data_IF_378992107592
#
_entry.id   IF_378992107592
#
_cell.length_a   1.000
_cell.length_b   1.000
_cell.length_c   1.000
_cell.angle_alpha   90.00
_cell.angle_beta   90.00
_cell.angle_gamma   90.00
#
_symmetry.space_group_name_H-M   'P 1'
#
loop_
_entity.id
_entity.type
_entity.pdbx_description
1 polymer ?
#
# COMPACT_ATOMS: atom_id res chain seq x y z
N UNK A 1 -8.54 -17.52 -6.90
CA UNK A 1 -7.36 -17.99 -6.00
C UNK A 1 -7.21 -18.16 -4.63
N UNK A 2 -6.74 -19.44 -3.91
CA UNK A 2 -6.80 -19.20 -2.76
C UNK A 2 -5.80 -18.36 -2.27
N UNK A 3 -5.95 -18.73 -0.62
CA UNK A 3 -4.80 -17.75 -0.28
C UNK A 3 -5.62 -17.08 0.72
N UNK A 4 -5.40 -16.58 1.87
CA UNK A 4 -5.77 -15.17 2.83
C UNK A 4 -5.53 -13.59 2.69
N UNK A 5 -5.84 -12.64 2.96
CA UNK A 5 -5.16 -11.32 2.67
C UNK A 5 -3.22 -11.34 2.26
N UNK A 6 -2.98 -11.94 3.45
CA UNK A 6 -1.26 -11.95 3.32
C UNK A 6 -0.69 -12.14 2.08
N UNK A 7 -1.87 -13.16 0.84
CA UNK A 7 -1.18 -13.26 -0.36
C UNK A 7 -1.42 -12.06 -1.22
N UNK A 8 -2.08 -11.24 -0.89
CA UNK A 8 -2.12 -9.81 -1.60
C UNK A 8 -1.49 -9.23 -1.77
N UNK A 9 -1.01 -8.62 -2.60
CA UNK A 9 -0.31 -7.43 -3.29
C UNK A 9 -0.66 -6.40 -3.77
N UNK A 10 -0.27 -4.90 -3.50
CA UNK A 10 -0.65 -3.73 -4.25
C UNK A 10 0.45 -3.02 -4.92
N UNK A 11 0.95 -2.96 -6.02
CA UNK A 11 1.68 -2.16 -6.49
C UNK A 11 1.44 -0.76 -7.21
N UNK A 12 1.86 0.38 -6.82
CA UNK A 12 1.61 1.69 -7.47
C UNK A 12 3.19 1.86 -8.42
N UNK A 13 2.51 2.63 -9.62
CA UNK A 13 2.80 3.07 -10.23
C UNK A 13 3.15 4.21 -11.00
N UNK A 14 3.78 5.14 -11.42
CA UNK A 14 3.56 6.61 -12.37
C UNK A 14 4.57 6.29 -13.75
N UNK A 15 3.36 6.40 -14.56
CA UNK A 15 4.55 6.83 -16.16
C UNK A 15 4.45 7.66 -16.67
N UNK A 16 5.04 8.52 -17.18
CA UNK A 16 5.64 9.61 -16.97
C UNK A 16 4.95 10.45 -19.22
N UNK A 17 4.84 11.56 -19.35
CA UNK A 17 4.40 11.63 -20.63
C UNK A 17 5.48 10.95 -21.44
N UNK A 18 6.34 10.63 -21.32
CA UNK A 18 7.44 10.33 -22.04
C UNK A 18 7.49 8.55 -22.38
N UNK A 19 6.99 8.15 -21.53
CA UNK A 19 6.74 6.76 -21.80
C UNK A 19 7.45 5.99 -20.35
N UNK A 20 8.08 6.73 -19.60
CA UNK A 20 9.44 6.23 -18.80
C UNK A 20 8.40 5.80 -17.50
N UNK A 21 8.66 4.65 -16.70
CA UNK A 21 8.33 4.36 -15.18
C UNK A 21 9.21 5.25 -14.18
N UNK A 22 8.62 6.16 -14.11
CA UNK A 22 9.08 7.04 -12.89
C UNK A 22 8.98 7.20 -11.32
N UNK A 23 7.99 6.53 -11.06
CA UNK A 23 7.85 5.98 -9.73
C UNK A 23 7.10 4.12 -9.77
N UNK A 24 7.81 3.53 -8.60
CA UNK A 24 7.30 2.15 -8.78
C UNK A 24 7.37 1.72 -6.92
N UNK A 25 6.25 0.89 -6.45
CA UNK A 25 6.71 0.30 -5.20
C UNK A 25 5.26 -0.09 -5.08
N UNK A 26 5.86 -1.11 -3.77
CA UNK A 26 4.77 -2.17 -3.48
C UNK A 26 4.77 -2.41 -1.70
N UNK A 27 3.26 -2.93 -1.85
CA UNK A 27 3.41 -3.68 -0.38
C UNK A 27 2.57 -4.76 -0.42
N UNK A 28 2.71 -5.71 0.91
CA UNK A 28 1.96 -6.93 0.82
C UNK A 28 0.74 -6.68 1.65
N UNK A 29 -0.30 -6.92 1.99
CA UNK A 29 -1.62 -6.88 2.27
C UNK A 29 -1.47 -7.84 3.24
N UNK A 30 -1.66 -7.24 4.93
CA UNK A 30 -1.76 -7.70 6.22
C UNK A 30 -3.18 -7.95 6.77
N UNK A 31 -4.00 -6.87 6.18
CA UNK A 31 -5.73 -6.93 6.64
C UNK A 31 -6.16 -6.51 5.74
N UNK A 32 -7.40 -6.85 5.30
CA UNK A 32 -8.71 -5.95 4.85
C UNK A 32 -9.82 -5.58 5.47
N UNK A 33 -10.50 -4.39 4.81
CA UNK A 33 -11.56 -3.84 5.58
C UNK A 33 -12.99 -4.90 5.76
N UNK A 34 -13.72 -5.42 6.89
CA UNK A 34 -14.55 -6.71 6.74
C UNK A 34 -16.29 -6.49 6.78
N UNK A 35 -16.12 -4.55 6.47
CA UNK A 35 -17.22 -3.89 5.89
C UNK A 35 -17.73 -4.55 4.97
N UNK A 36 -19.13 -5.13 4.52
CA UNK A 36 -19.43 -5.56 3.30
C UNK A 36 -19.10 -4.37 1.71
N UNK A 37 -19.20 -3.38 2.17
CA UNK A 37 -19.10 -2.50 1.28
C UNK A 37 -17.80 -1.89 1.13
N UNK A 38 -16.68 -2.30 1.81
CA UNK A 38 -15.03 -2.22 2.00
C UNK A 38 -14.38 -2.94 1.63
N UNK A 39 -15.07 -4.29 0.96
CA UNK A 39 -13.96 -5.94 0.79
C UNK A 39 -13.14 -5.46 -0.04
N UNK A 40 -12.00 -5.89 -0.25
CA UNK A 40 -11.22 -5.61 -1.26
C UNK A 40 -9.72 -4.15 -0.92
N UNK A 41 -10.24 -3.37 0.41
CA UNK A 41 -9.30 -1.67 0.64
C UNK A 41 -8.78 -2.32 2.14
N UNK A 42 -7.32 -2.54 1.55
CA UNK A 42 -6.30 -2.67 2.66
C UNK A 42 -6.52 -1.73 3.90
N UNK A 43 -6.46 -2.52 4.84
CA UNK A 43 -6.20 -1.52 6.19
C UNK A 43 -5.48 -1.55 6.74
N UNK A 44 -4.07 -2.47 6.52
CA UNK A 44 -2.95 -2.60 7.12
C UNK A 44 -2.10 -3.18 5.91
N UNK A 45 -1.11 -2.81 5.57
CA UNK A 45 -0.09 -3.21 5.17
C UNK A 45 1.31 -3.10 5.52
N UNK A 46 2.48 -3.47 5.10
CA UNK A 46 4.00 -3.52 4.78
C UNK A 46 4.43 -3.69 3.58
N UNK A 47 5.12 -2.57 3.41
CA UNK A 47 6.16 -2.04 2.35
C UNK A 47 7.08 -3.56 2.27
N UNK A 48 7.04 -3.66 0.91
CA UNK A 48 7.88 -5.06 0.14
C UNK A 48 8.17 -4.88 -0.89
N UNK A 49 9.48 -4.75 -1.28
CA UNK A 49 9.96 -5.15 -2.79
C UNK A 49 9.72 -6.67 -3.61
N UNK A 50 9.38 -6.71 -4.79
CA UNK A 50 8.93 -7.67 -5.06
C UNK A 50 9.35 -7.29 -6.93
N UNK A 51 11.01 -7.73 -7.03
CA UNK A 51 11.12 -7.08 -8.40
C UNK A 51 10.50 -7.62 -9.49
N UNK A 52 10.53 -8.72 -9.58
CA UNK A 52 9.95 -9.57 -10.32
C UNK A 52 8.31 -9.05 -10.55
N UNK A 53 7.48 -8.71 -9.86
CA UNK A 53 6.26 -7.97 -10.21
C UNK A 53 6.96 -6.79 -10.76
N UNK A 54 7.34 -5.74 -10.37
CA UNK A 54 7.83 -4.90 -10.79
C UNK A 54 7.98 -4.57 -12.29
N UNK A 55 8.77 -5.63 -12.81
CA UNK A 55 9.15 -6.03 -13.77
C UNK A 55 7.99 -6.09 -14.77
N UNK A 56 7.33 -6.80 -14.58
CA UNK A 56 6.20 -7.42 -15.15
C UNK A 56 5.27 -6.83 -15.41
N UNK A 57 4.92 -5.46 -13.95
CA UNK A 57 4.09 -4.52 -14.23
C UNK A 57 4.33 -3.43 -14.99
N UNK A 58 5.92 -2.97 -14.80
CA UNK A 58 6.80 -2.16 -16.26
C UNK A 58 6.17 -2.56 -17.53
N UNK A 59 6.64 -3.61 -17.52
CA UNK A 59 5.98 -4.01 -19.08
C UNK A 59 5.07 -3.99 -19.58
N UNK A 60 4.25 -4.45 -18.78
CA UNK A 60 2.49 -4.10 -19.37
C UNK A 60 2.36 -2.70 -19.63
N UNK A 61 2.74 -2.12 -18.73
CA UNK A 61 2.77 -0.42 -18.73
C UNK A 61 3.12 0.54 -19.86
N UNK A 62 4.78 -0.07 -20.08
CA UNK A 62 4.99 0.41 -21.53
C UNK A 62 5.02 -0.14 -22.66
N UNK A 63 4.66 -1.48 -22.43
CA UNK A 63 4.30 -2.17 -23.93
C UNK A 63 2.88 -2.03 -24.54
N UNK A 64 1.88 -1.30 -23.79
CA UNK A 64 0.34 -0.65 -24.05
C UNK A 64 0.50 0.84 -23.81
N UNK A 65 1.90 1.16 -24.08
CA UNK A 65 1.87 2.77 -24.43
C UNK A 65 1.33 3.89 -23.08
N UNK A 66 1.05 3.21 -21.44
CA UNK A 66 0.28 3.60 -20.86
C UNK A 66 0.86 5.20 -20.59
N UNK A 67 -0.24 6.01 -19.35
CA UNK A 67 0.92 7.24 -18.86
C UNK A 67 -0.23 7.65 -17.72
N UNK A 68 0.33 8.17 -16.77
CA UNK A 68 -0.07 8.42 -15.92
C UNK A 68 0.06 7.54 -14.53
N UNK A 69 -0.60 7.54 -13.36
CA UNK A 69 -0.88 6.24 -12.42
C UNK A 69 -1.74 4.99 -12.73
N UNK A 70 -1.08 3.94 -12.16
CA UNK A 70 -1.57 2.71 -12.28
C UNK A 70 -1.29 1.93 -10.49
N UNK A 71 -2.26 1.69 -10.41
CA UNK A 71 -2.39 1.06 -9.25
C UNK A 71 -2.77 -0.79 -9.65
N UNK A 72 -1.87 -1.93 -9.53
CA UNK A 72 -1.80 -3.19 -9.50
C UNK A 72 -2.59 -3.59 -8.57
N UNK A 73 -3.67 -4.51 -8.30
CA UNK A 73 -3.86 -5.77 -7.21
C UNK A 73 -3.30 -7.33 -8.04
N UNK A 74 -2.54 -7.66 -7.03
CA UNK A 74 -1.82 -8.83 -7.46
C UNK A 74 -1.62 -10.07 -6.33
N UNK A 75 -2.53 -11.54 -6.32
CA UNK A 75 -2.45 -12.63 -5.67
C UNK A 75 -1.31 -13.50 -6.23
N UNK A 76 -0.41 -13.77 -4.85
CA UNK A 76 0.45 -14.96 -5.39
C UNK A 76 -0.40 -16.05 -4.69
N UNK A 77 -0.62 -16.91 -5.76
CA UNK A 77 -0.99 -18.42 -5.38
C UNK A 77 -0.31 -19.19 -4.75
N UNK A 78 -1.12 -19.58 -3.18
CA UNK A 78 -0.13 -20.43 -2.42
C UNK A 78 0.52 -21.72 -2.98
N UNK A 79 -0.37 -22.07 -3.81
CA UNK A 79 0.03 -23.36 -4.66
C UNK A 79 1.00 -23.45 -5.45
N UNK A 80 1.78 -22.79 -6.15
CA UNK A 80 2.54 -22.75 -7.03
C UNK A 80 3.26 -21.12 -6.91
N UNK A 81 3.22 -20.46 -5.92
CA UNK A 81 3.77 -19.12 -5.95
C UNK A 81 3.68 -18.26 -7.23
N UNK A 82 2.99 -18.22 -8.19
CA UNK A 82 2.66 -17.51 -9.42
C UNK A 82 2.14 -16.49 -8.39
N UNK A 83 2.44 -15.34 -9.26
CA UNK A 83 1.65 -13.79 -9.10
C UNK A 83 0.79 -13.93 -10.23
N UNK A 84 -0.66 -13.44 -10.14
CA UNK A 84 -1.50 -13.31 -10.78
C UNK A 84 -2.37 -11.60 -10.45
N UNK A 85 -2.34 -11.10 -11.68
CA UNK A 85 -2.79 -9.55 -11.54
C UNK A 85 -4.27 -10.02 -12.16
N UNK A 86 -5.13 -9.06 -11.53
CA UNK A 86 -6.34 -9.52 -11.52
C UNK A 86 -7.03 -8.29 -11.86
N UNK A 87 -6.38 -7.21 -11.27
CA UNK A 87 -7.15 -5.77 -11.80
C UNK A 87 -5.60 -4.72 -11.68
N UNK A 88 -6.23 -3.82 -12.74
CA UNK A 88 -5.13 -2.38 -13.05
C UNK A 88 -6.33 -0.72 -13.11
N UNK A 89 -5.97 -0.36 -11.95
CA UNK A 89 -6.86 0.55 -11.90
C UNK A 89 -6.05 1.83 -12.34
N UNK A 90 -6.30 2.92 -13.19
CA UNK A 90 -5.45 3.81 -13.69
C UNK A 90 -5.87 4.86 -13.08
N UNK A 91 -5.46 4.97 -11.77
CA UNK A 91 -5.50 6.27 -10.99
C UNK A 91 -4.72 5.60 -9.67
N UNK A 92 -4.32 6.95 -9.15
CA UNK A 92 -3.38 6.60 -7.92
C UNK A 92 -4.28 5.68 -6.84
N UNK A 93 -3.78 4.78 -5.79
CA UNK A 93 -4.79 3.88 -5.17
C UNK A 93 -5.03 4.76 -3.59
N UNK A 94 -6.30 4.40 -3.15
CA UNK A 94 -6.51 4.85 -2.13
C UNK A 94 -5.33 4.53 -0.60
N UNK A 95 -5.07 3.97 -1.03
CA UNK A 95 -3.69 3.54 0.34
C UNK A 95 -2.66 4.40 -0.24
N UNK A 96 -2.03 4.91 -1.35
CA UNK A 96 -0.85 5.27 -1.32
C UNK A 96 -0.18 6.08 -1.06
N UNK A 97 -0.54 6.36 0.64
CA UNK A 97 0.19 7.03 1.25
C UNK A 97 1.43 6.09 1.90
N UNK A 98 1.43 5.16 1.97
CA UNK A 98 2.59 4.22 2.14
C UNK A 98 3.83 4.34 1.16
N UNK A 99 3.54 4.76 0.27
CA UNK A 99 3.88 4.98 -1.07
C UNK A 99 5.05 6.45 -0.39
N UNK A 100 4.44 7.34 0.01
CA UNK A 100 5.53 8.58 0.90
C UNK A 100 5.33 8.09 1.87
N UNK A 101 5.32 7.49 2.81
CA UNK A 101 5.81 7.06 3.66
C UNK A 101 7.15 6.14 3.89
N UNK A 102 7.18 5.50 2.54
CA UNK A 102 8.37 4.30 2.53
C UNK A 102 9.41 5.28 1.59
N UNK A 103 9.42 6.43 1.79
CA UNK A 103 10.31 7.71 0.79
C UNK A 103 10.08 7.98 -0.21
N UNK A 104 8.94 7.23 -1.00
CA UNK A 104 8.73 7.95 -2.23
C UNK A 104 7.03 8.86 -2.62
N UNK A 105 7.56 9.73 -2.52
CA UNK A 105 6.10 10.61 -2.80
C UNK A 105 5.24 10.70 -3.91
N UNK A 106 4.11 10.06 -4.33
CA UNK A 106 4.14 10.02 -5.58
C UNK A 106 3.17 11.25 -6.50
N UNK A 107 3.26 12.27 -5.40
CA UNK A 107 3.03 13.65 -5.92
C UNK A 107 4.31 14.28 -6.59
N UNK A 108 5.12 14.05 -6.31
CA UNK A 108 7.10 14.67 -6.87
C UNK A 108 6.87 14.25 -8.22
N UNK A 109 6.72 12.91 -9.16
CA UNK A 109 6.96 12.85 -10.25
C UNK A 109 6.14 13.21 -11.18
N UNK A 110 5.13 13.09 -10.48
CA UNK A 110 3.84 14.06 -11.66
C UNK A 110 3.56 15.08 -11.35
N UNK A 111 4.36 15.80 -10.66
CA UNK A 111 4.51 17.29 -10.76
C UNK A 111 5.18 17.60 -11.62
N UNK A 112 6.38 16.96 -11.57
CA UNK A 112 7.66 17.14 -12.40
C UNK A 112 7.43 17.03 -13.89
N UNK A 113 6.41 15.97 -13.89
CA UNK A 113 6.08 15.68 -15.52
C UNK A 113 4.99 16.67 -16.06
N UNK A 114 4.11 16.80 -15.16
CA UNK A 114 2.91 17.50 -16.09
C UNK A 114 3.11 18.90 -15.52
N UNK A 115 4.02 19.39 -14.88
CA UNK A 115 3.64 20.89 -14.30
C UNK A 115 5.34 21.52 -14.78
N UNK A 116 6.37 21.07 -14.16
CA UNK A 116 7.83 21.54 -14.41
C UNK A 116 8.35 20.84 -16.10
N UNK A 117 7.44 19.77 -16.53
CA UNK A 117 8.09 19.72 -17.71
C UNK A 117 9.32 18.70 -17.59
N UNK A 118 9.99 18.17 -16.76
CA UNK A 118 11.28 17.82 -16.18
C UNK A 118 11.49 16.17 -16.60
N UNK A 119 12.48 15.94 -17.13
CA UNK A 119 12.59 14.29 -16.68
C UNK A 119 13.48 13.94 -15.77
N UNK A 120 12.04 12.78 -14.71
CA UNK A 120 12.51 12.77 -13.50
C UNK A 120 13.27 10.95 -13.67
N UNK A 121 14.13 10.91 -12.72
CA UNK A 121 14.88 9.74 -12.19
C UNK A 121 13.68 8.84 -12.18
N UNK A 122 13.81 7.59 -11.88
CA UNK A 122 12.71 6.54 -11.48
C UNK A 122 13.12 6.69 -9.98
N UNK A 123 12.17 6.88 -8.90
CA UNK A 123 11.90 6.79 -7.91
C UNK A 123 11.44 5.42 -7.47
N UNK A 124 11.68 4.63 -6.15
CA UNK A 124 11.45 3.96 -5.50
C UNK A 124 10.89 3.73 -4.00
N UNK A 125 9.86 2.94 -3.88
CA UNK A 125 9.85 3.16 -2.22
C UNK A 125 9.88 1.66 -1.77
N UNK A 126 11.45 1.90 -1.24
CA UNK A 126 11.81 0.54 -0.55
C UNK A 126 11.89 0.47 0.85
N UNK A 127 11.99 1.82 1.60
CA UNK A 127 11.85 1.62 3.06
C UNK A 127 10.92 0.71 3.54
N UNK A 128 11.16 -0.04 4.21
CA UNK A 128 9.94 -0.86 5.34
C UNK A 128 9.57 -0.31 6.07
N UNK A 129 7.92 -0.29 5.62
CA UNK A 129 7.21 0.26 7.22
C UNK A 129 5.69 0.19 7.13
N UNK A 130 5.17 -0.08 8.10
CA UNK A 130 4.08 -0.54 8.25
C UNK A 130 2.70 0.59 8.44
N UNK A 131 1.98 0.48 7.03
CA UNK A 131 0.77 1.39 7.05
C UNK A 131 -0.21 0.88 7.46
N UNK A 132 -1.08 1.38 8.50
CA UNK A 132 -2.31 0.82 9.07
C UNK A 132 -3.27 1.99 9.83
N UNK A 133 -4.82 1.47 9.75
CA UNK A 133 -5.84 2.09 9.94
C UNK A 133 -6.22 1.65 11.31
N UNK A 134 -5.79 0.49 11.74
CA UNK A 134 -6.56 -0.40 12.70
C UNK A 134 -5.55 -0.38 13.98
N UNK A 135 -6.14 -0.59 15.04
CA UNK A 135 -5.03 -0.63 16.61
C UNK A 135 -4.05 -2.10 16.14
N UNK A 136 -3.22 -1.93 16.62
CA UNK A 136 -2.16 -2.64 16.66
C UNK A 136 -2.27 -4.51 17.03
N UNK A 137 -2.97 -4.15 18.56
CA UNK A 137 -3.74 -5.19 18.63
C UNK A 137 -4.68 -6.49 18.04
N UNK A 138 -5.45 -5.95 17.13
CA UNK A 138 -6.83 -6.13 16.05
C UNK A 138 -5.78 -6.36 14.73
N UNK A 139 -4.31 -6.10 14.34
CA UNK A 139 -4.04 -6.14 13.13
C UNK A 139 -2.97 -7.13 13.84
N UNK A 140 -2.05 -7.60 15.10
CA UNK A 140 -1.59 -8.98 15.18
C UNK A 140 -2.48 -10.01 15.56
N UNK A 141 -3.96 -9.10 16.17
CA UNK A 141 -4.69 -11.02 16.40
C UNK A 141 -4.84 -11.49 14.87
N UNK A 142 -4.85 -10.74 13.67
CA UNK A 142 -5.66 -11.54 12.78
C UNK A 142 -4.34 -11.79 11.63
N UNK A 143 -3.19 -11.40 11.83
CA UNK A 143 -1.74 -12.08 11.22
C UNK A 143 -1.20 -13.45 12.34
N UNK A 144 -1.78 -14.79 11.49
CA UNK A 144 -1.66 -16.25 11.84
C UNK A 144 -0.35 -16.64 11.67
N UNK A 145 0.71 -16.09 10.69
CA UNK A 145 1.78 -16.38 10.27
C UNK A 145 2.93 -16.10 11.72
N UNK A 146 3.38 -16.75 12.10
CA UNK A 146 4.19 -16.15 12.92
C UNK A 146 5.65 -15.33 13.03
N UNK A 147 6.09 -15.48 11.64
CA UNK A 147 6.87 -14.90 11.11
C UNK A 147 6.74 -13.58 11.15
N UNK A 148 5.68 -13.54 10.18
CA UNK A 148 4.94 -11.92 9.78
C UNK A 148 4.72 -11.65 11.05
N UNK A 149 4.13 -12.14 11.42
CA UNK A 149 3.70 -11.51 13.09
C UNK A 149 4.93 -10.91 13.86
N UNK A 150 5.87 -11.76 13.79
CA UNK A 150 7.24 -11.09 14.46
C UNK A 150 7.90 -9.92 13.90
N UNK A 151 7.76 -10.24 12.04
CA UNK A 151 8.62 -8.93 11.10
C UNK A 151 7.03 -7.68 12.02
N UNK A 152 6.00 -7.20 11.80
CA UNK A 152 5.33 -6.71 12.28
C UNK A 152 5.62 -6.08 13.45
N UNK A 153 5.32 -6.91 14.62
CA UNK A 153 6.14 -6.42 15.83
C UNK A 153 7.10 -5.36 16.11
N UNK A 154 8.41 -5.93 15.29
CA UNK A 154 9.42 -5.62 15.09
C UNK A 154 9.52 -4.38 14.35
N UNK A 155 8.54 -4.12 13.15
CA UNK A 155 8.73 -2.93 12.54
C UNK A 155 8.01 -1.24 13.58
N UNK A 156 7.02 -2.20 14.11
CA UNK A 156 6.04 -1.36 15.47
C UNK A 156 7.19 -0.78 16.28
N UNK A 157 7.82 -1.69 17.10
CA UNK A 157 8.85 -1.23 18.31
C UNK A 157 10.04 -0.34 17.64
N UNK A 158 10.33 -0.52 16.15
CA UNK A 158 11.21 0.47 15.47
C UNK A 158 10.75 2.07 15.16
N UNK A 159 9.59 1.96 15.23
CA UNK A 159 9.10 3.36 15.30
C UNK A 159 8.34 3.47 13.95
N UNK A 160 8.29 2.75 12.81
CA UNK A 160 8.12 2.54 11.24
C UNK A 160 6.51 2.17 10.87
N UNK A 161 5.57 2.43 12.01
CA UNK A 161 4.38 2.35 11.68
C UNK A 161 3.99 3.47 11.92
N UNK A 162 2.91 4.12 10.66
CA UNK A 162 2.74 5.25 9.97
C UNK A 162 0.86 4.62 9.84
N UNK A 163 0.44 6.09 10.15
CA UNK A 163 -1.00 5.73 10.65
C UNK A 163 -1.36 6.98 9.69
N UNK A 164 -2.30 6.92 8.73
CA UNK A 164 -2.59 7.94 7.80
C UNK A 164 -3.88 8.74 8.75
N UNK A 165 -5.05 7.81 9.33
CA UNK A 165 -5.42 9.08 10.71
C UNK A 165 -4.72 10.08 11.42
N UNK A 166 -3.72 9.79 11.90
CA UNK A 166 -2.82 10.49 12.58
C UNK A 166 -2.47 11.81 11.70
N UNK A 167 -2.35 12.47 12.41
CA UNK A 167 -1.66 13.78 12.04
C UNK A 167 -0.86 14.51 13.09
N UNK A 168 0.45 13.89 12.78
CA UNK A 168 1.30 14.69 14.44
C UNK A 168 1.28 15.77 14.80
N UNK A 169 0.84 16.96 13.62
CA UNK A 169 0.60 18.57 14.07
C UNK A 169 -0.30 19.18 14.23
N UNK A 170 -1.55 18.01 14.63
CA UNK A 170 -2.68 18.12 14.63
C UNK A 170 -2.77 18.43 16.23
N UNK A 171 -3.76 19.56 16.30
CA UNK A 171 -4.04 20.35 18.14
C UNK A 171 -5.58 19.95 18.33
N UNK A 172 -6.23 20.05 17.21
CA UNK A 172 -7.69 19.97 17.47
C UNK A 172 -7.85 18.25 18.60
N UNK A 173 -8.32 18.61 19.66
CA UNK A 173 -8.26 17.55 20.97
C UNK A 173 -9.87 16.88 20.26
N UNK A 174 -11.13 17.35 19.60
CA UNK A 174 -12.17 16.99 18.90
C UNK A 174 -11.58 15.96 17.78
N UNK A 175 -10.76 16.25 16.77
CA UNK A 175 -10.47 15.70 15.69
C UNK A 175 -9.12 14.48 16.49
N UNK A 176 -9.23 14.60 17.15
CA UNK A 176 -7.90 13.35 17.71
C UNK A 176 -9.03 12.38 18.46
N UNK A 177 -10.03 12.90 19.11
CA UNK A 177 -11.15 11.89 20.09
C UNK A 177 -11.51 11.04 18.73
N UNK A 178 -12.43 11.65 18.07
CA UNK A 178 -12.76 11.23 16.39
C UNK A 178 -12.08 10.35 16.16
N UNK A 179 -10.99 10.89 15.44
CA UNK A 179 -10.17 9.32 15.23
C UNK A 179 -9.72 7.97 15.92
N UNK A 180 -9.64 8.02 17.57
CA UNK A 180 -9.94 7.62 18.56
C UNK A 180 -10.55 6.43 18.48
N UNK A 181 -12.10 7.10 18.07
CA UNK A 181 -13.10 6.15 17.93
C UNK A 181 -13.75 5.61 17.35
N UNK A 182 -12.94 6.36 16.00
CA UNK A 182 -12.73 5.53 14.35
C UNK A 182 -12.23 4.22 14.67
N UNK A 183 -10.86 4.23 15.15
CA UNK A 183 -10.14 3.29 15.05
C UNK A 183 -10.78 2.11 16.39
N UNK A 184 -11.09 2.73 17.51
CA UNK A 184 -12.16 1.30 17.87
C UNK A 184 -13.32 0.99 17.44
N UNK A 185 -14.17 1.53 16.83
CA UNK A 185 -15.12 1.47 16.02
C UNK A 185 -14.37 -0.23 15.01
N UNK A 186 -13.55 0.02 14.58
CA UNK A 186 -13.05 -1.36 13.83
C UNK A 186 -12.52 -2.88 14.47
N UNK A 187 -12.67 -2.64 16.01
CA UNK A 187 -12.83 -3.94 16.44
C UNK A 187 -14.53 -4.02 16.45
N UNK A 188 -15.32 -3.68 16.30
CA UNK A 188 -17.05 -4.19 16.20
C UNK A 188 -17.05 -4.45 15.14
N UNK A 189 -16.24 -4.15 14.22
CA UNK A 189 -16.17 -4.54 12.40
C UNK A 189 -15.93 -5.82 12.44
N UNK A 190 -15.04 -5.99 13.12
CA UNK A 190 -14.26 -7.21 12.76
C UNK A 190 -14.33 -8.38 14.04
N UNK A 191 -15.19 -8.12 14.67
CA UNK A 191 -16.31 -8.87 15.81
C UNK A 191 -17.20 -9.58 15.17
N UNK A 192 -17.98 -9.09 13.95
CA UNK A 192 -18.88 -9.76 13.35
C UNK A 192 -18.93 -10.48 12.17
#
# INVERSE_FOLDING_TARGET
IPGDNTAMRSITAYVDSRGEVTLIGSARVLLEDHAPTMIGNPVAMITEDFPALWRDACALLTDNGYRGFANFDVKIDPRDGRALFFEVNPRIGRNNWYMAAAGANPMIPMVEDLIDVKACEQTQATDEILYTLVPDSLLLHYITDEDLRARVKRIIREGRRFDLLLNPTEKDLRRNLTVWLQKQNHRRKFAR
#
